data_IF_427550885033
#
_entry.id   IF_427550885033
#
_cell.length_a   1.000
_cell.length_b   1.000
_cell.length_c   1.000
_cell.angle_alpha   90.00
_cell.angle_beta   90.00
_cell.angle_gamma   90.00
#
_symmetry.space_group_name_H-M   'P 1'
#
loop_
_entity.id
_entity.type
_entity.pdbx_description
1 polymer ?
#
# COMPACT_ATOMS: atom_id res chain seq x y z
N UNK A 1 -0.84 -1.76 14.00
CA UNK A 1 0.40 -2.76 13.80
C UNK A 1 0.50 -3.31 12.76
N UNK A 2 1.59 -3.10 11.65
CA UNK A 2 1.38 -3.08 10.16
C UNK A 2 1.82 -4.72 10.43
N UNK A 3 0.66 -5.34 9.29
CA UNK A 3 0.89 -6.81 9.18
C UNK A 3 1.97 -6.85 8.43
N UNK A 4 2.49 -8.49 8.10
CA UNK A 4 3.56 -8.29 7.49
C UNK A 4 2.85 -9.39 6.08
N UNK A 5 3.68 -9.47 4.90
CA UNK A 5 3.05 -10.28 4.02
C UNK A 5 2.54 -11.67 4.21
N UNK A 6 1.44 -11.46 3.62
CA UNK A 6 0.68 -12.91 4.39
C UNK A 6 0.15 -13.51 2.53
N UNK A 7 0.78 -14.37 2.12
CA UNK A 7 0.55 -14.78 0.37
C UNK A 7 -1.30 -15.86 0.62
N UNK A 8 -1.87 -16.29 1.99
CA UNK A 8 -2.91 -16.76 2.07
C UNK A 8 -4.12 -15.53 2.04
N UNK A 9 -3.66 -14.05 2.66
CA UNK A 9 -4.59 -13.14 2.86
C UNK A 9 -4.59 -12.57 1.59
N UNK A 10 -3.56 -12.42 0.72
CA UNK A 10 -2.93 -11.91 -1.04
C UNK A 10 -3.98 -12.50 -1.47
N UNK A 11 -3.61 -14.46 -1.38
CA UNK A 11 -4.49 -14.40 -2.56
C UNK A 11 -6.43 -14.56 -2.72
N UNK A 12 -6.68 -13.60 -1.17
CA UNK A 12 -7.90 -13.14 -1.10
C UNK A 12 -8.29 -11.71 -1.27
N UNK A 13 -7.34 -11.04 -1.71
CA UNK A 13 -7.32 -9.26 -1.94
C UNK A 13 -8.35 -9.39 -3.02
N UNK A 14 -9.47 -8.51 -2.43
CA UNK A 14 -10.38 -8.16 -3.96
C UNK A 14 -10.52 -6.44 -4.10
N UNK A 15 -9.81 -5.69 -2.77
CA UNK A 15 -9.84 -4.89 -3.31
C UNK A 15 -8.74 -4.15 -2.67
N UNK A 16 -8.06 -2.58 -3.17
CA UNK A 16 -6.68 -1.83 -2.54
C UNK A 16 -6.99 -0.58 -2.16
N UNK A 17 -6.92 -0.22 -0.99
CA UNK A 17 -6.58 1.44 -0.80
C UNK A 17 -5.20 1.95 -0.63
N UNK A 18 -4.83 2.62 -0.96
CA UNK A 18 -3.86 3.55 -0.56
C UNK A 18 -4.10 4.63 0.36
N UNK A 19 -3.87 5.25 1.49
CA UNK A 19 -3.18 5.80 2.68
C UNK A 19 -2.34 7.47 2.56
N UNK A 20 -2.43 7.84 2.50
CA UNK A 20 -1.20 8.84 1.88
C UNK A 20 -1.33 9.87 3.39
N UNK A 21 -0.18 9.99 4.10
CA UNK A 21 0.10 10.86 5.39
C UNK A 21 -0.13 12.29 4.30
N UNK A 22 -0.73 13.69 5.66
CA UNK A 22 -0.61 14.87 5.54
C UNK A 22 1.36 15.29 4.72
N UNK A 23 1.55 14.92 5.21
CA UNK A 23 3.32 15.45 4.92
C UNK A 23 3.94 14.81 3.52
N UNK A 24 2.71 13.83 2.53
CA UNK A 24 2.74 14.00 0.76
C UNK A 24 1.87 14.87 0.47
N UNK A 25 1.50 16.00 0.62
CA UNK A 25 0.50 16.91 0.60
C UNK A 25 1.16 17.40 -0.75
N UNK A 26 1.99 17.50 -0.70
CA UNK A 26 3.19 18.45 -1.90
C UNK A 26 3.46 17.51 -3.29
N UNK A 27 2.99 16.06 -3.29
CA UNK A 27 3.06 15.54 -4.41
C UNK A 27 1.79 15.21 -5.32
N UNK A 28 2.12 15.91 -6.47
CA UNK A 28 0.78 15.88 -7.03
C UNK A 28 -0.14 14.05 -7.47
N UNK A 29 -0.96 14.13 -8.02
CA UNK A 29 -1.58 13.40 -8.01
C UNK A 29 -1.37 11.78 -9.13
N UNK A 30 -0.52 12.60 -9.93
CA UNK A 30 0.52 12.11 -10.87
C UNK A 30 1.32 10.81 -10.66
N UNK A 31 2.23 11.55 -9.46
CA UNK A 31 3.38 11.25 -8.40
C UNK A 31 2.72 10.33 -7.17
N UNK A 32 1.63 10.54 -7.12
CA UNK A 32 0.99 9.25 -6.31
C UNK A 32 0.35 8.49 -6.25
N UNK A 33 -0.03 8.73 -8.33
CA UNK A 33 -0.77 7.26 -8.56
C UNK A 33 0.12 6.78 -9.44
N UNK A 34 1.45 6.63 -9.54
CA UNK A 34 2.47 6.13 -10.09
C UNK A 34 3.61 5.92 -8.77
N UNK A 35 3.15 5.96 -7.84
CA UNK A 35 4.06 5.36 -6.86
C UNK A 35 2.82 4.33 -6.12
N UNK A 36 1.60 4.63 -5.86
CA UNK A 36 0.51 3.81 -4.94
C UNK A 36 0.66 2.24 -6.20
N UNK A 37 0.38 2.64 -7.35
CA UNK A 37 0.72 1.16 -7.93
C UNK A 37 2.29 0.30 -8.23
N UNK A 38 3.12 1.49 -7.56
CA UNK A 38 4.46 0.64 -7.63
C UNK A 38 4.42 -0.35 -5.84
N UNK A 39 3.86 0.38 -5.30
CA UNK A 39 3.55 -0.26 -4.16
C UNK A 39 2.53 -1.01 -3.69
N UNK A 40 1.78 -1.14 -4.72
CA UNK A 40 0.68 -2.47 -5.19
C UNK A 40 1.42 -3.74 -5.73
N UNK A 41 2.42 -3.23 -6.67
CA UNK A 41 2.98 -3.80 -7.56
C UNK A 41 3.67 -5.04 -6.63
N UNK A 42 4.57 -4.82 -5.98
CA UNK A 42 5.27 -5.12 -4.66
C UNK A 42 4.72 -4.92 -3.19
N UNK A 43 4.45 -5.70 -2.67
CA UNK A 43 3.58 -5.44 -1.48
C UNK A 43 4.39 -6.06 -0.14
N UNK A 44 4.79 -7.08 -0.43
CA UNK A 44 5.99 -7.74 0.13
C UNK A 44 7.17 -6.78 0.89
N UNK A 45 7.31 -5.80 0.44
CA UNK A 45 8.30 -4.94 0.50
C UNK A 45 7.64 -3.46 0.93
N UNK A 46 6.43 -3.53 1.14
CA UNK A 46 6.06 -2.24 1.75
C UNK A 46 6.08 -2.28 3.22
N UNK A 47 6.69 -0.62 3.61
CA UNK A 47 6.82 -1.08 5.37
C UNK A 47 5.45 -1.01 6.04
N UNK A 48 4.58 -0.50 5.82
CA UNK A 48 3.17 -0.83 6.65
C UNK A 48 1.86 -1.09 5.19
N UNK A 49 1.83 -2.34 6.06
CA UNK A 49 0.60 -3.14 5.07
C UNK A 49 -0.34 -3.86 6.03
N UNK A 50 -1.65 -3.74 5.33
CA UNK A 50 -2.80 -4.20 6.32
C UNK A 50 -3.31 -4.73 5.38
N UNK A 51 -3.82 -6.08 5.79
CA UNK A 51 -4.96 -6.60 5.12
C UNK A 51 -6.62 -6.74 6.30
N UNK A 52 -7.21 -5.89 5.49
CA UNK A 52 -8.57 -6.21 6.56
C UNK A 52 -9.71 -6.44 5.73
N UNK A 53 -10.07 -7.28 6.76
CA UNK A 53 -11.23 -8.20 6.31
C UNK A 53 -12.35 -7.72 5.72
N UNK A 54 -13.06 -7.90 4.42
CA UNK A 54 -14.16 -7.81 3.76
C UNK A 54 -15.32 -8.77 3.30
N UNK A 55 -16.63 -8.57 2.79
CA UNK A 55 -17.56 -9.13 3.26
C UNK A 55 -16.87 -10.60 2.31
N UNK A 56 -16.84 -10.45 1.09
CA UNK A 56 -16.15 -11.47 0.20
C UNK A 56 -14.55 -11.82 -0.34
N UNK A 57 -13.91 -11.33 0.89
CA UNK A 57 -12.61 -11.34 1.04
C UNK A 57 -11.65 -10.39 1.48
N UNK A 58 -10.35 -9.58 1.20
CA UNK A 58 -9.71 -8.93 2.44
C UNK A 58 -9.67 -7.64 1.43
N UNK A 59 -9.53 -6.68 1.73
CA UNK A 59 -8.59 -5.18 1.31
C UNK A 59 -7.38 -4.99 1.63
N UNK A 60 -6.56 -4.65 0.53
CA UNK A 60 -5.04 -4.95 1.16
C UNK A 60 -4.88 -3.34 1.28
N UNK A 61 -4.44 -2.64 2.61
CA UNK A 61 -4.49 -1.27 2.89
C UNK A 61 -2.71 -0.73 3.08
N UNK A 62 -2.24 -0.01 2.03
CA UNK A 62 -1.12 0.24 2.15
C UNK A 62 -1.02 1.76 2.80
N UNK A 63 0.03 2.10 4.04
CA UNK A 63 0.04 3.34 4.30
C UNK A 63 1.10 3.95 4.02
N UNK A 64 1.24 4.63 3.25
CA UNK A 64 2.72 4.99 2.73
C UNK A 64 3.14 5.94 3.49
N UNK A 65 4.97 5.32 3.37
CA UNK A 65 5.96 6.19 4.35
C UNK A 65 6.71 6.85 3.81
N UNK A 66 7.76 7.71 4.39
CA UNK A 66 9.06 8.13 3.59
C UNK A 66 9.99 6.91 3.02
N UNK A 67 9.73 5.49 3.90
CA UNK A 67 10.80 4.64 3.08
C UNK A 67 10.37 4.13 1.85
N UNK A 68 8.69 4.18 1.76
CA UNK A 68 8.02 3.71 0.87
C UNK A 68 8.33 4.58 -0.45
N UNK A 69 8.02 5.89 -0.17
CA UNK A 69 8.53 6.67 -1.25
C UNK A 69 10.10 6.79 -1.87
N UNK A 70 10.67 6.86 -0.76
CA UNK A 70 12.58 6.77 -1.32
C UNK A 70 12.75 5.70 -2.12
N UNK A 71 12.53 4.56 -1.60
CA UNK A 71 12.36 3.36 -2.55
C UNK A 71 11.96 3.33 -3.91
N UNK A 72 10.49 3.54 -4.05
CA UNK A 72 9.97 3.91 -5.29
C UNK A 72 10.33 4.90 -5.98
N UNK A 73 10.97 5.88 -5.56
CA UNK A 73 11.52 7.44 -6.31
C UNK A 73 13.12 6.89 -6.80
N UNK A 74 13.96 5.98 -6.47
CA UNK A 74 15.05 5.54 -6.07
C UNK A 74 15.63 5.53 -7.70
#
# INVERSE_FOLDING_TARGET
MADKFDPYREALVIETETVWPEEFDDLTPVQRGEIEAQLHQDPENVASLEYVRVHSGFCRKIMVTADDVDRVRG
#
